data_IF_850785031634
#
_entry.id   IF_850785031634
#
_cell.length_a   1.000
_cell.length_b   1.000
_cell.length_c   1.000
_cell.angle_alpha   90.00
_cell.angle_beta   90.00
_cell.angle_gamma   90.00
#
_symmetry.space_group_name_H-M   'P 1'
#
loop_
_entity.id
_entity.type
_entity.pdbx_description
1 polymer ?
#
# COMPACT_ATOMS: atom_id res chain seq x y z
N UNK A 1 -32.05 -4.28 -5.79
CA UNK A 1 -31.99 -4.99 -4.24
C UNK A 1 -31.96 -6.25 -4.86
N UNK A 2 -31.20 -7.24 -4.57
CA UNK A 2 -31.82 -8.32 -4.48
C UNK A 2 -31.65 -9.58 -3.11
N UNK A 3 -32.81 -9.34 -2.63
CA UNK A 3 -33.07 -9.96 -1.74
C UNK A 3 -33.27 -11.53 -1.86
N UNK A 4 -31.88 -12.53 -1.09
CA UNK A 4 -32.19 -13.60 -1.35
C UNK A 4 -32.42 -14.12 0.50
N UNK A 5 -33.64 -14.93 0.18
CA UNK A 5 -34.60 -15.66 1.64
C UNK A 5 -33.52 -17.45 1.61
N UNK A 6 -33.72 -17.22 2.97
CA UNK A 6 -32.72 -18.74 3.41
C UNK A 6 -33.87 -18.98 4.30
N UNK A 7 -34.19 -20.28 4.23
CA UNK A 7 -34.94 -21.20 5.11
C UNK A 7 -34.43 -21.61 5.84
N UNK A 8 -34.03 -21.48 7.17
CA UNK A 8 -33.61 -23.03 8.31
C UNK A 8 -34.23 -23.95 8.08
N UNK A 9 -33.88 -24.87 9.13
CA UNK A 9 -34.02 -26.10 9.01
C UNK A 9 -35.42 -26.03 10.25
N UNK A 10 -35.56 -25.29 10.27
CA UNK A 10 -37.05 -25.01 11.62
C UNK A 10 -38.07 -23.60 11.07
N UNK A 11 -38.31 -23.44 10.10
CA UNK A 11 -38.60 -22.73 9.15
C UNK A 11 -38.70 -20.91 9.57
N UNK A 12 -37.28 -20.86 10.52
CA UNK A 12 -37.32 -19.37 10.26
C UNK A 12 -36.60 -18.70 9.20
N UNK A 13 -37.20 -17.66 8.11
CA UNK A 13 -36.84 -17.06 7.27
C UNK A 13 -35.82 -16.18 7.78
N UNK A 14 -34.79 -16.14 7.59
CA UNK A 14 -33.89 -14.90 8.37
C UNK A 14 -33.64 -14.19 6.23
N UNK A 15 -34.10 -12.94 6.45
CA UNK A 15 -33.72 -12.01 5.55
C UNK A 15 -32.10 -11.52 5.63
N UNK A 16 -31.41 -11.99 4.53
CA UNK A 16 -30.17 -11.50 4.36
C UNK A 16 -30.02 -10.03 3.69
N UNK A 17 -30.43 -8.76 4.07
CA UNK A 17 -30.02 -8.17 3.34
C UNK A 17 -28.87 -7.70 3.31
N UNK A 18 -28.63 -7.74 1.96
CA UNK A 18 -26.98 -7.67 1.39
C UNK A 18 -27.17 -6.14 1.19
N UNK A 19 -26.84 -5.64 2.61
CA UNK A 19 -26.31 -4.05 2.86
C UNK A 19 -25.09 -3.45 1.98
N UNK A 20 -25.95 -2.48 0.64
CA UNK A 20 -25.60 -1.92 0.13
C UNK A 20 -23.76 -0.87 0.64
N UNK A 21 -23.20 -1.34 -0.60
CA UNK A 21 -20.79 -0.51 -0.51
C UNK A 21 -21.48 1.17 0.04
N UNK A 22 -22.59 1.65 0.08
CA UNK A 22 -23.09 2.97 0.52
C UNK A 22 -23.58 2.79 1.66
N UNK A 23 -24.12 1.90 2.45
CA UNK A 23 -24.87 1.82 3.62
C UNK A 23 -24.26 1.94 4.93
N UNK A 24 -24.30 2.96 5.97
CA UNK A 24 -23.48 3.07 6.84
C UNK A 24 -23.02 4.55 6.79
N UNK A 25 -22.24 4.73 8.21
CA UNK A 25 -21.00 5.71 8.11
C UNK A 25 -19.79 5.51 7.51
N UNK A 26 -19.30 3.88 7.34
CA UNK A 26 -18.26 3.49 6.82
C UNK A 26 -18.21 2.73 5.54
N UNK A 27 -19.05 3.39 4.80
CA UNK A 27 -19.38 3.40 3.21
C UNK A 27 -19.56 4.57 2.99
N UNK A 28 -19.97 5.53 3.65
CA UNK A 28 -19.99 7.29 3.20
C UNK A 28 -18.71 7.84 3.38
N UNK A 29 -17.62 7.47 4.26
CA UNK A 29 -16.31 7.70 4.40
C UNK A 29 -15.63 6.61 3.33
N UNK A 30 -15.49 6.00 2.90
CA UNK A 30 -15.14 5.13 1.85
C UNK A 30 -15.14 5.72 0.63
N UNK A 31 -16.63 6.27 0.40
CA UNK A 31 -16.48 6.63 -0.83
C UNK A 31 -16.55 8.12 -0.82
N UNK A 32 -16.39 8.93 0.28
CA UNK A 32 -15.79 10.09 0.54
C UNK A 32 -13.62 9.72 0.50
N UNK A 33 -13.76 9.27 1.05
CA UNK A 33 -11.65 8.94 0.50
C UNK A 33 -11.74 8.77 -0.94
N UNK A 34 -12.10 7.83 -1.86
CA UNK A 34 -12.21 7.54 -2.77
C UNK A 34 -12.37 9.04 -3.92
N UNK A 35 -13.60 9.59 -3.87
CA UNK A 35 -13.54 11.26 -3.77
C UNK A 35 -12.60 11.94 -3.79
N UNK A 36 -11.95 11.93 -2.80
CA UNK A 36 -11.11 12.95 -2.12
C UNK A 36 -9.27 12.34 -2.88
N UNK A 37 -8.80 11.17 -3.10
CA UNK A 37 -8.04 10.78 -3.62
C UNK A 37 -7.79 10.79 -4.90
N UNK A 38 -9.09 11.16 -5.98
CA UNK A 38 -9.31 11.11 -7.05
C UNK A 38 -9.40 12.65 -7.20
N UNK A 39 -10.00 13.63 -6.24
CA UNK A 39 -9.09 15.23 -6.61
C UNK A 39 -8.25 15.24 -6.19
N UNK A 40 -7.22 14.44 -5.33
CA UNK A 40 -5.91 14.82 -5.11
C UNK A 40 -5.19 14.73 -6.37
N UNK A 41 -5.19 13.36 -6.67
CA UNK A 41 -4.65 12.76 -7.90
C UNK A 41 -4.57 14.27 -9.19
N UNK A 42 -5.94 14.90 -9.10
CA UNK A 42 -6.37 15.50 -10.14
C UNK A 42 -5.43 16.77 -10.32
N UNK A 43 -5.50 17.76 -8.88
CA UNK A 43 -4.67 18.93 -8.22
C UNK A 43 -3.05 18.61 -8.57
N UNK A 44 -2.78 17.34 -8.21
CA UNK A 44 -1.38 16.78 -8.25
C UNK A 44 -0.57 16.91 -9.39
N UNK A 45 -1.62 16.65 -10.39
CA UNK A 45 -1.31 16.16 -12.32
C UNK A 45 -1.69 17.33 -12.93
N UNK A 46 -2.57 18.41 -12.17
CA UNK A 46 -2.70 19.63 -13.08
C UNK A 46 -1.58 20.30 -13.18
N UNK A 47 -1.00 21.21 -14.40
CA UNK A 47 -0.39 22.44 -14.29
C UNK A 47 -0.69 23.53 -13.65
N UNK A 48 -1.01 23.21 -12.58
CA UNK A 48 -0.58 24.71 -11.45
C UNK A 48 0.79 25.36 -11.13
N UNK A 49 1.04 26.43 -11.37
CA UNK A 49 2.19 27.56 -11.01
C UNK A 49 2.01 26.69 -9.99
N UNK A 50 3.56 26.33 -9.66
CA UNK A 50 4.16 26.15 -7.99
C UNK A 50 4.28 27.27 -7.31
N UNK A 51 3.72 26.85 -6.04
CA UNK A 51 3.57 27.40 -4.93
C UNK A 51 3.78 26.82 -3.48
N UNK A 52 4.35 27.77 -2.42
CA UNK A 52 4.78 27.03 -1.41
C UNK A 52 3.72 25.97 -0.63
N UNK A 53 2.37 26.74 -0.47
CA UNK A 53 1.26 26.08 -0.33
C UNK A 53 0.55 24.84 -1.07
N UNK A 54 1.31 24.58 -2.46
CA UNK A 54 0.67 24.10 -3.27
C UNK A 54 1.67 22.62 -2.99
N UNK A 55 3.01 22.67 -3.10
CA UNK A 55 3.98 22.12 -2.78
C UNK A 55 3.67 21.03 -1.20
N UNK A 56 3.40 22.25 -0.08
CA UNK A 56 2.85 21.51 1.40
C UNK A 56 1.67 20.66 1.49
N UNK A 57 0.69 20.76 0.41
CA UNK A 57 -0.31 20.03 -0.50
C UNK A 57 0.37 18.67 -0.99
N UNK A 58 0.64 19.21 -1.73
CA UNK A 58 1.47 17.69 -2.63
C UNK A 58 2.17 16.84 -1.65
N UNK A 59 2.80 17.33 -0.45
CA UNK A 59 3.29 16.39 0.68
C UNK A 59 2.26 16.08 1.58
N UNK A 60 1.17 16.43 2.12
CA UNK A 60 0.77 15.98 2.56
C UNK A 60 -1.04 15.62 2.30
N UNK A 61 -1.31 15.40 1.17
CA UNK A 61 -2.34 14.95 0.10
C UNK A 61 -2.50 14.08 0.50
N UNK A 62 -1.73 12.91 0.98
CA UNK A 62 -2.00 11.18 0.95
C UNK A 62 -2.86 11.21 2.35
N UNK A 63 -2.57 11.96 3.68
CA UNK A 63 -2.65 12.04 5.02
C UNK A 63 -4.25 11.97 5.30
N UNK A 64 -4.93 12.88 5.15
CA UNK A 64 -6.74 12.10 4.97
C UNK A 64 -7.13 10.76 4.71
N UNK A 65 -6.68 10.57 3.48
CA UNK A 65 -7.30 8.73 2.90
C UNK A 65 -6.46 7.77 3.47
N UNK A 66 -4.66 7.84 4.00
CA UNK A 66 -4.44 7.18 4.80
C UNK A 66 -4.93 6.99 6.04
N UNK A 67 -5.28 8.39 6.64
CA UNK A 67 -5.72 8.04 8.55
C UNK A 67 -7.17 7.53 8.07
N UNK A 68 -8.19 7.62 6.64
CA UNK A 68 -9.47 6.86 6.45
C UNK A 68 -9.34 5.63 6.97
N UNK A 69 -8.05 5.21 5.83
CA UNK A 69 -7.77 3.89 5.96
C UNK A 69 -7.45 3.00 6.69
N UNK A 70 -6.63 3.54 8.06
CA UNK A 70 -5.98 3.41 8.91
C UNK A 70 -7.87 2.62 9.98
N UNK A 71 -8.39 3.80 10.15
CA UNK A 71 -9.72 3.91 10.87
C UNK A 71 -10.77 2.96 10.09
N UNK A 72 -10.80 2.57 8.70
CA UNK A 72 -12.39 1.12 8.56
C UNK A 72 -11.06 0.06 8.81
N UNK A 73 -9.38 0.20 8.70
CA UNK A 73 -9.15 -1.37 8.84
C UNK A 73 -9.09 -1.84 10.27
N UNK A 74 -9.05 -0.76 11.11
CA UNK A 74 -9.25 -1.25 12.95
C UNK A 74 -10.85 -1.63 12.81
N UNK A 75 -11.83 -0.73 12.20
CA UNK A 75 -13.16 -1.35 12.46
C UNK A 75 -13.02 -2.75 11.75
N UNK A 76 -12.79 -2.81 10.52
CA UNK A 76 -12.25 -4.18 9.85
C UNK A 76 -12.07 -5.36 11.18
N UNK A 77 -11.28 -5.38 11.42
CA UNK A 77 -10.57 -6.13 12.90
C UNK A 77 -11.58 -6.32 13.73
N UNK A 78 -12.69 -4.86 14.63
CA UNK A 78 -13.31 -4.86 15.80
C UNK A 78 -14.76 -6.06 14.44
N UNK A 79 -14.98 -5.83 13.48
CA UNK A 79 -16.30 -6.58 13.06
C UNK A 79 -16.11 -7.81 12.78
N UNK A 80 -15.40 -8.60 12.65
CA UNK A 80 -14.64 -9.84 11.77
C UNK A 80 -14.69 -10.77 13.07
N UNK A 81 -15.44 -11.69 12.64
CA UNK A 81 -15.60 -12.53 14.18
C UNK A 81 -14.83 -13.39 13.82
N UNK A 82 -14.40 -14.22 12.63
CA UNK A 82 -14.10 -15.50 12.14
C UNK A 82 -12.73 -15.31 12.28
N UNK A 83 -11.94 -15.76 13.44
CA UNK A 83 -10.49 -15.70 14.12
C UNK A 83 -9.37 -15.40 13.20
N UNK A 84 -9.24 -16.18 12.14
CA UNK A 84 -8.33 -16.46 11.28
C UNK A 84 -8.06 -14.27 10.22
N UNK A 85 -9.61 -14.40 9.85
CA UNK A 85 -9.72 -13.08 9.13
C UNK A 85 -9.78 -11.93 9.75
N UNK A 86 -9.46 -12.02 11.65
CA UNK A 86 -9.97 -10.94 12.05
C UNK A 86 -8.36 -10.86 12.38
N UNK A 87 -7.52 -11.68 12.76
CA UNK A 87 -5.73 -11.88 13.09
C UNK A 87 -4.97 -11.14 11.35
N UNK A 88 -5.87 -11.84 10.07
CA UNK A 88 -5.43 -10.71 8.58
C UNK A 88 -5.53 -9.73 9.05
N UNK A 89 -6.98 -9.27 9.50
CA UNK A 89 -6.78 -7.60 9.57
C UNK A 89 -6.29 -6.89 10.64
N UNK A 90 -5.96 -7.68 12.06
CA UNK A 90 -4.73 -7.13 12.24
C UNK A 90 -3.53 -6.09 11.89
N UNK A 91 -3.03 -7.34 11.25
CA UNK A 91 -1.65 -7.32 10.83
C UNK A 91 -1.96 -6.21 9.74
N UNK A 92 -2.79 -5.90 8.71
CA UNK A 92 -3.10 -5.11 7.92
C UNK A 92 -3.47 -3.77 8.22
N UNK A 93 -4.25 -3.99 9.44
CA UNK A 93 -4.51 -2.48 10.03
C UNK A 93 -3.23 -1.62 10.70
N UNK A 94 -2.25 -2.90 11.48
CA UNK A 94 -1.04 -2.11 11.83
C UNK A 94 0.07 -1.93 10.98
N UNK A 95 0.23 -2.72 9.54
CA UNK A 95 1.10 -2.15 8.63
C UNK A 95 0.52 -1.10 7.76
N UNK A 96 -0.79 -0.36 7.89
CA UNK A 96 -1.33 0.73 7.32
C UNK A 96 -0.73 1.97 8.33
N UNK A 97 -1.09 1.81 9.52
CA UNK A 97 -0.72 2.62 10.27
C UNK A 97 1.08 2.91 10.65
N UNK A 98 1.84 1.73 10.58
CA UNK A 98 2.86 1.55 10.65
C UNK A 98 3.35 2.77 9.15
N UNK A 99 2.60 2.76 8.22
CA UNK A 99 3.52 3.40 6.86
C UNK A 99 2.76 4.62 7.14
N UNK A 100 1.61 4.64 7.48
CA UNK A 100 1.32 6.21 8.05
C UNK A 100 2.26 7.21 8.48
N UNK A 101 3.24 6.33 10.10
CA UNK A 101 4.04 7.05 10.64
C UNK A 101 5.19 7.01 10.10
N UNK A 102 5.54 6.57 9.18
CA UNK A 102 6.33 7.21 8.03
C UNK A 102 6.32 8.31 7.26
N UNK A 103 5.06 8.22 6.79
CA UNK A 103 5.26 9.59 6.04
C UNK A 103 4.93 10.79 6.69
N UNK A 104 4.53 10.54 7.94
CA UNK A 104 4.28 11.51 9.04
C UNK A 104 5.58 12.08 9.16
N UNK A 105 6.22 11.09 9.66
CA UNK A 105 7.97 11.36 9.85
C UNK A 105 8.65 11.87 8.74
N UNK A 106 8.21 11.76 7.50
CA UNK A 106 8.84 11.85 6.17
C UNK A 106 8.46 13.16 6.03
N UNK A 107 7.12 13.86 5.80
CA UNK A 107 6.48 14.70 5.90
C UNK A 107 7.12 16.17 6.91
N UNK A 108 7.58 15.61 8.04
CA UNK A 108 8.24 16.49 9.25
C UNK A 108 9.32 16.99 9.16
N UNK A 109 10.23 16.19 8.66
CA UNK A 109 12.01 16.03 7.94
C UNK A 109 11.50 17.27 6.67
N UNK A 110 10.65 16.90 6.06
CA UNK A 110 10.71 17.62 4.85
C UNK A 110 10.27 18.79 5.34
N UNK A 111 9.41 19.62 5.99
CA UNK A 111 9.15 20.65 6.25
C UNK A 111 9.92 21.33 6.84
N UNK A 112 10.89 20.34 7.97
CA UNK A 112 12.01 20.87 8.31
C UNK A 112 13.19 21.43 7.87
N UNK A 113 13.14 21.06 6.38
CA UNK A 113 14.31 21.49 5.66
C UNK A 113 15.29 20.46 5.58
N UNK A 114 14.88 19.29 5.83
CA UNK A 114 15.68 17.64 6.05
C UNK A 114 15.46 16.80 5.06
N UNK A 115 16.40 16.17 4.30
CA UNK A 115 15.79 15.18 3.61
C UNK A 115 16.97 13.99 3.73
N UNK A 116 17.50 14.03 4.71
CA UNK A 116 18.51 12.28 4.84
C UNK A 116 17.65 11.37 4.17
N UNK A 117 18.98 10.90 3.50
CA UNK A 117 18.42 9.14 3.32
C UNK A 117 19.71 8.24 3.46
N UNK A 118 19.91 7.63 3.93
CA UNK A 118 18.61 6.58 4.88
C UNK A 118 17.57 7.90 5.84
N UNK A 119 16.75 7.98 6.29
CA UNK A 119 16.22 8.65 7.31
C UNK A 119 15.45 7.77 8.60
N UNK A 120 14.56 8.68 9.60
CA UNK A 120 13.60 7.92 10.02
C UNK A 120 12.62 7.51 9.96
N UNK A 121 12.43 8.01 8.87
CA UNK A 121 10.57 7.04 8.07
C UNK A 121 10.79 5.80 7.18
N UNK A 122 12.01 5.67 6.59
CA UNK A 122 12.33 4.37 6.29
C UNK A 122 12.13 3.18 6.96
N UNK A 123 12.48 3.46 8.41
CA UNK A 123 12.17 2.56 9.27
C UNK A 123 11.25 1.91 9.43
N UNK A 124 10.03 2.68 9.67
CA UNK A 124 9.01 2.68 9.50
C UNK A 124 8.65 1.93 7.80
N UNK A 125 8.89 2.45 7.14
CA UNK A 125 8.41 1.43 5.78
C UNK A 125 9.24 0.02 5.81
N UNK A 126 10.49 -0.13 6.10
CA UNK A 126 10.41 -1.25 6.19
C UNK A 126 10.03 -1.79 7.06
N UNK A 127 9.41 -1.81 8.68
CA UNK A 127 8.85 -2.32 9.22
C UNK A 127 7.58 -2.54 8.64
N UNK A 128 7.09 -1.65 8.01
CA UNK A 128 5.50 -1.94 7.06
C UNK A 128 5.44 -3.54 6.51
N UNK A 129 6.63 -3.87 5.59
CA UNK A 129 6.48 -4.99 4.92
C UNK A 129 6.54 -6.42 6.22
N UNK A 130 7.53 -6.74 6.85
CA UNK A 130 7.09 -7.78 7.47
C UNK A 130 6.22 -7.94 8.33
N UNK A 131 5.59 -6.82 9.02
CA UNK A 131 3.93 -6.97 9.39
C UNK A 131 3.09 -7.25 8.37
N UNK A 132 2.77 -6.76 6.92
CA UNK A 132 1.82 -7.40 6.04
C UNK A 132 2.07 -8.53 5.42
N UNK A 133 3.25 -9.12 5.60
CA UNK A 133 3.94 -9.95 5.46
C UNK A 133 3.37 -11.59 6.12
N UNK A 134 3.26 -10.97 7.32
CA UNK A 134 2.57 -11.85 8.48
C UNK A 134 0.79 -12.04 8.31
N UNK A 135 0.51 -10.62 7.48
CA UNK A 135 -0.59 -10.93 7.69
C UNK A 135 -1.32 -11.72 6.47
N UNK A 136 -0.53 -11.81 5.56
CA UNK A 136 -0.38 -12.61 4.44
C UNK A 136 -0.37 -13.98 4.39
N UNK A 137 0.48 -14.13 5.34
CA UNK A 137 0.92 -15.61 5.96
C UNK A 137 0.08 -15.99 7.01
N UNK A 138 -0.42 -15.12 7.42
CA UNK A 138 -1.94 -16.21 8.42
C UNK A 138 -2.88 -16.22 7.57
N UNK A 139 -2.93 -15.26 6.42
CA UNK A 139 -4.52 -15.85 5.74
C UNK A 139 -3.87 -17.12 4.73
N UNK A 140 -2.58 -17.33 3.93
CA UNK A 140 -2.54 -18.23 3.24
C UNK A 140 -2.64 -19.71 4.19
N UNK A 141 -2.14 -19.48 5.45
CA UNK A 141 -2.24 -20.71 6.69
C UNK A 141 -3.46 -21.39 6.34
N UNK A 142 -4.32 -20.36 6.83
CA UNK A 142 -5.31 -20.32 7.53
C UNK A 142 -6.37 -21.22 6.38
N UNK A 143 -6.01 -20.79 4.90
CA UNK A 143 -6.12 -21.34 3.41
C UNK A 143 -6.21 -22.74 3.47
N UNK A 144 -5.64 -22.99 3.98
CA UNK A 144 -4.42 -24.69 3.51
C UNK A 144 -4.14 -24.99 2.88
N UNK A 145 -2.99 -23.89 2.08
CA UNK A 145 -2.82 -23.70 0.40
C UNK A 145 -1.17 -24.31 0.54
N UNK A 146 -1.25 -25.28 0.15
CA UNK A 146 0.17 -25.47 -0.29
C UNK A 146 0.95 -25.00 -0.78
N UNK A 147 1.41 -23.76 -0.89
CA UNK A 147 2.31 -22.61 -1.26
C UNK A 147 3.18 -23.06 -1.69
N UNK A 148 4.39 -23.40 -2.68
CA UNK A 148 5.75 -23.72 -2.93
C UNK A 148 6.39 -22.11 -3.21
N UNK A 149 6.74 -22.03 -1.75
CA UNK A 149 7.45 -20.79 -1.20
C UNK A 149 8.77 -20.59 -2.17
N UNK A 150 9.52 -22.21 -2.09
CA UNK A 150 10.50 -21.44 -3.27
C UNK A 150 10.35 -21.09 -4.98
N UNK A 151 9.22 -21.54 -5.06
CA UNK A 151 8.55 -21.13 -6.69
C UNK A 151 8.46 -19.21 -6.12
N UNK A 152 7.50 -19.39 -5.56
CA UNK A 152 7.26 -18.08 -4.87
C UNK A 152 8.51 -16.63 -4.99
N UNK A 153 9.05 -17.08 -3.98
CA UNK A 153 10.66 -16.67 -4.41
C UNK A 153 11.75 -16.25 -5.12
N UNK A 154 11.36 -17.89 -5.46
CA UNK A 154 12.33 -17.71 -7.29
C UNK A 154 11.56 -16.91 -8.63
N UNK A 155 10.09 -16.49 -8.44
CA UNK A 155 9.43 -16.12 -9.13
C UNK A 155 9.86 -14.07 -8.76
N UNK A 156 9.55 -13.95 -7.45
CA UNK A 156 10.05 -12.62 -6.79
C UNK A 156 11.41 -12.24 -6.73
N UNK A 157 12.41 -13.43 -6.80
CA UNK A 157 13.40 -12.69 -7.36
C UNK A 157 14.00 -12.21 -8.67
N UNK A 158 13.18 -13.11 -9.52
CA UNK A 158 13.10 -12.77 -11.20
C UNK A 158 13.02 -11.12 -11.34
N UNK A 159 11.59 -10.98 -10.59
CA UNK A 159 11.33 -9.49 -10.50
C UNK A 159 12.17 -8.39 -10.04
N UNK A 160 12.95 -8.54 -9.22
CA UNK A 160 14.12 -8.08 -8.41
C UNK A 160 15.54 -7.88 -8.94
N UNK A 161 15.72 -8.84 -9.71
CA UNK A 161 16.70 -9.13 -10.89
C UNK A 161 16.69 -8.03 -12.11
N UNK A 162 15.37 -7.77 -12.12
CA UNK A 162 14.76 -7.06 -13.35
C UNK A 162 14.68 -5.65 -13.32
N UNK A 163 13.81 -5.16 -11.88
CA UNK A 163 14.00 -4.06 -12.09
C UNK A 163 15.03 -3.27 -11.04
N UNK A 164 15.87 -4.16 -10.21
CA UNK A 164 17.59 -3.75 -9.71
C UNK A 164 17.98 -3.57 -10.70
N UNK A 165 18.12 -4.25 -11.27
CA UNK A 165 19.13 -4.14 -12.95
C UNK A 165 18.91 -2.44 -13.56
N UNK A 166 17.51 -2.41 -13.66
CA UNK A 166 16.78 -0.79 -13.87
C UNK A 166 17.16 0.41 -13.63
N UNK A 167 16.78 0.19 -12.11
CA UNK A 167 17.45 0.97 -10.90
C UNK A 167 19.03 1.55 -10.76
N UNK A 168 19.25 0.34 -10.88
CA UNK A 168 21.02 0.95 -10.60
C UNK A 168 21.15 1.06 -12.18
N UNK A 169 20.74 1.05 -13.28
CA UNK A 169 21.26 1.80 -14.49
C UNK A 169 20.83 3.32 -14.56
N UNK A 170 19.68 3.53 -14.30
CA UNK A 170 18.75 4.55 -14.77
C UNK A 170 18.70 5.34 -13.92
N UNK A 171 18.51 4.91 -12.49
CA UNK A 171 18.45 6.25 -11.21
C UNK A 171 19.58 5.83 -10.10
N UNK A 172 20.01 4.88 -9.98
CA UNK A 172 20.96 4.80 -8.47
C UNK A 172 22.51 5.31 -9.27
N UNK A 173 22.90 4.56 -10.96
CA UNK A 173 24.42 4.62 -11.04
C UNK A 173 24.58 6.66 -11.22
N UNK A 174 23.65 6.87 -12.11
CA UNK A 174 23.83 8.46 -12.07
C UNK A 174 23.96 9.11 -11.37
N UNK A 175 22.98 9.12 -10.04
CA UNK A 175 22.73 9.45 -8.59
C UNK A 175 24.19 9.59 -8.32
N UNK A 176 24.62 8.13 -7.78
CA UNK A 176 26.12 7.86 -7.25
C UNK A 176 27.21 8.72 -7.84
N UNK A 177 27.13 8.77 -9.23
CA UNK A 177 28.38 9.87 -9.75
C UNK A 177 28.26 11.08 -9.76
N UNK A 178 27.26 11.86 -8.32
CA UNK A 178 27.13 13.09 -8.67
C UNK A 178 27.46 12.68 -6.69
N UNK A 179 27.48 11.96 -5.98
CA UNK A 179 27.63 11.54 -4.42
C UNK A 179 28.74 10.05 -4.28
N UNK A 180 30.10 10.81 -3.43
CA UNK A 180 30.80 9.71 -3.38
C UNK A 180 29.98 8.37 -2.07
N UNK A 181 29.01 8.62 -1.54
CA UNK A 181 28.23 7.42 -0.60
C UNK A 181 27.50 6.61 -0.93
N UNK A 182 27.06 5.81 -1.50
CA UNK A 182 26.25 5.65 -2.88
C UNK A 182 25.80 4.48 -2.08
N UNK A 183 26.28 3.21 -1.05
CA UNK A 183 26.16 2.44 -1.30
C UNK A 183 24.85 1.71 -0.21
N UNK A 184 24.82 2.88 0.63
CA UNK A 184 23.46 2.47 1.91
C UNK A 184 21.89 3.10 1.07
N UNK A 185 22.14 4.19 0.52
CA UNK A 185 21.37 4.23 -0.13
C UNK A 185 20.82 3.10 -1.84
N UNK A 186 21.75 2.77 -2.36
CA UNK A 186 21.48 1.45 -3.25
C UNK A 186 21.04 0.33 -2.32
N UNK A 187 21.98 0.27 -1.41
CA UNK A 187 21.05 -1.29 -0.62
C UNK A 187 19.65 -1.24 -0.22
N UNK A 188 19.41 0.07 0.13
CA UNK A 188 18.11 0.12 0.79
C UNK A 188 16.93 0.40 0.04
N UNK A 189 17.77 1.12 -1.77
CA UNK A 189 16.32 1.00 -2.73
C UNK A 189 16.37 -0.54 -3.13
N UNK A 190 17.17 -1.40 -3.28
CA UNK A 190 17.39 -2.83 -3.75
C UNK A 190 16.03 -3.14 -2.64
N UNK A 191 16.45 -2.95 -1.21
CA UNK A 191 15.78 -3.69 -0.41
C UNK A 191 13.78 -3.24 -0.43
N UNK A 192 13.68 -2.35 -1.02
CA UNK A 192 12.13 -1.59 -1.00
C UNK A 192 12.12 -2.50 -2.49
N UNK A 193 12.24 -2.98 -3.56
CA UNK A 193 12.10 -3.20 -4.78
C UNK A 193 11.89 -4.68 -4.54
N UNK A 194 12.75 -5.68 -3.57
CA UNK A 194 12.79 -6.73 -3.19
C UNK A 194 11.53 -6.72 -2.92
N UNK A 195 10.84 -6.12 -1.44
CA UNK A 195 9.80 -6.44 -0.72
C UNK A 195 8.39 -5.98 -1.56
N UNK A 196 8.34 -5.08 -2.66
CA UNK A 196 7.10 -4.69 -3.72
C UNK A 196 6.93 -6.09 -3.99
N UNK A 197 8.06 -6.35 -4.95
CA UNK A 197 7.39 -7.83 -5.79
C UNK A 197 7.61 -8.99 -4.99
N UNK A 198 8.11 -9.23 -4.04
CA UNK A 198 7.61 -9.90 -2.85
C UNK A 198 6.22 -9.93 -2.89
N UNK A 199 5.53 -8.93 -2.11
CA UNK A 199 4.52 -8.59 -1.70
C UNK A 199 3.47 -8.73 -2.91
N UNK A 200 3.52 -7.92 -3.80
CA UNK A 200 2.53 -8.35 -4.77
C UNK A 200 2.60 -9.78 -5.58
N UNK A 201 3.68 -10.75 -5.76
CA UNK A 201 3.19 -11.55 -5.90
C UNK A 201 2.75 -12.56 -4.74
N UNK A 202 2.67 -12.47 -3.19
CA UNK A 202 2.16 -13.21 -2.43
C UNK A 202 0.89 -12.78 -2.31
N UNK A 203 0.42 -11.60 -2.40
CA UNK A 203 -1.31 -11.16 -2.74
C UNK A 203 -1.48 -11.71 -4.44
N UNK A 204 -1.26 -11.67 -5.12
CA UNK A 204 -1.49 -12.18 -6.41
C UNK A 204 -1.83 -14.11 -6.32
N UNK A 205 -0.76 -14.60 -5.26
CA UNK A 205 -1.06 -15.94 -5.01
C UNK A 205 -2.24 -15.91 -4.10
N UNK A 206 -2.47 -14.75 -3.26
CA UNK A 206 -3.69 -14.92 -2.15
C UNK A 206 -4.95 -14.88 -2.99
N UNK A 207 -4.95 -14.09 -4.48
CA UNK A 207 -6.05 -13.53 -5.42
C UNK A 207 -6.42 -14.87 -5.61
N UNK A 208 -5.01 -15.37 -6.80
CA UNK A 208 -5.63 -16.58 -7.65
C UNK A 208 -6.54 -17.78 -6.48
N UNK A 209 -5.94 -17.79 -5.33
CA UNK A 209 -6.78 -19.03 -4.70
C UNK A 209 -7.50 -18.50 -3.52
N UNK A 210 -8.38 -17.07 -3.37
CA UNK A 210 -9.38 -16.41 -2.76
C UNK A 210 -10.17 -17.06 -2.18
N UNK A 211 -10.86 -18.35 -2.84
CA UNK A 211 -11.88 -19.07 -2.52
C UNK A 211 -11.56 -19.84 -1.52
N UNK A 212 -10.36 -20.04 -0.78
CA UNK A 212 -9.75 -20.82 0.05
C UNK A 212 -9.51 -20.09 1.53
N UNK A 213 -9.50 -18.18 1.10
CA UNK A 213 -8.92 -17.32 1.64
C UNK A 213 -10.15 -17.17 2.95
N UNK A 214 -9.62 -16.89 3.69
CA UNK A 214 -10.51 -16.01 5.43
C UNK A 214 -11.18 -15.03 5.23
N UNK A 215 -10.33 -14.13 4.16
CA UNK A 215 -11.19 -12.76 3.17
C UNK A 215 -11.55 -13.09 2.11
N UNK A 216 -13.00 -12.19 2.22
CA UNK A 216 -13.13 -12.08 0.78
C UNK A 216 -12.68 -11.90 -0.53
N UNK A 217 -12.85 -12.52 -1.63
CA UNK A 217 -12.37 -12.42 -2.99
C UNK A 217 -12.16 -10.72 -3.55
N UNK A 218 -13.17 -10.08 -3.31
CA UNK A 218 -13.25 -8.69 -3.09
C UNK A 218 -12.28 -7.92 -2.48
N UNK A 219 -11.96 -7.74 -1.49
CA UNK A 219 -10.93 -7.79 -0.35
C UNK A 219 -9.63 -8.01 -1.11
N UNK A 220 -9.36 -9.17 -1.37
CA UNK A 220 -8.23 -9.22 -1.96
C UNK A 220 -7.64 -9.00 -2.93
N UNK A 221 -9.18 -8.76 -3.75
CA UNK A 221 -8.60 -8.26 -5.51
C UNK A 221 -8.20 -6.66 -5.19
N UNK A 222 -9.12 -5.88 -4.19
CA UNK A 222 -8.86 -4.10 -3.90
C UNK A 222 -7.60 -4.01 -3.18
N UNK A 223 -6.90 -5.27 -2.45
CA UNK A 223 -5.77 -5.68 -1.95
C UNK A 223 -4.75 -5.08 -2.93
N UNK A 224 -4.93 -6.34 -3.60
CA UNK A 224 -3.80 -6.46 -4.68
C UNK A 224 -3.80 -5.08 -5.94
N UNK A 225 -4.86 -4.60 -6.43
CA UNK A 225 -5.24 -3.60 -7.21
C UNK A 225 -4.27 -2.09 -6.54
N UNK A 226 -4.35 -2.32 -5.23
CA UNK A 226 -3.85 -1.04 -4.73
C UNK A 226 -2.53 -1.11 -4.41
N UNK A 227 -1.81 -1.94 -3.78
CA UNK A 227 -0.52 -2.88 -3.87
C UNK A 227 0.06 -2.11 -5.67
N UNK A 228 -0.28 -2.93 -6.71
CA UNK A 228 -0.30 -2.60 -8.57
C UNK A 228 -0.51 -1.29 -8.63
N UNK A 229 -1.37 -0.47 -7.65
CA UNK A 229 -1.22 1.06 -8.08
C UNK A 229 0.21 1.74 -6.97
N UNK A 230 0.49 1.30 -6.19
CA UNK A 230 1.69 1.53 -5.29
C UNK A 230 3.00 1.57 -6.09
N UNK A 231 3.02 -0.05 -6.55
CA UNK A 231 3.92 -0.03 -7.54
C UNK A 231 4.39 0.06 -8.55
N UNK A 232 3.23 0.50 -9.34
CA UNK A 232 3.18 1.32 -10.67
C UNK A 232 3.58 3.08 -10.02
N UNK A 233 3.04 3.48 -8.79
CA UNK A 233 3.47 5.14 -8.12
C UNK A 233 5.21 4.52 -8.34
N UNK A 234 5.89 3.46 -7.90
CA UNK A 234 7.12 3.81 -7.53
C UNK A 234 8.04 3.53 -9.12
N UNK A 235 7.44 3.32 -9.85
CA UNK A 235 8.11 2.78 -11.13
C UNK A 235 7.89 4.63 -12.03
N UNK A 236 6.89 5.03 -11.68
CA UNK A 236 6.50 6.29 -12.02
C UNK A 236 7.38 7.70 -11.37
N UNK A 237 7.27 7.61 -10.22
CA UNK A 237 8.40 7.70 -9.65
C UNK A 237 9.68 7.84 -10.09
N UNK A 238 10.51 6.75 -10.15
CA UNK A 238 11.66 6.14 -10.78
C UNK A 238 11.79 6.86 -11.93
N UNK A 239 10.90 6.78 -13.17
CA UNK A 239 11.38 7.31 -14.08
C UNK A 239 10.95 8.97 -14.43
N UNK A 240 10.23 9.57 -13.40
CA UNK A 240 9.82 10.99 -13.02
C UNK A 240 11.84 11.40 -12.78
N UNK A 241 12.38 11.11 -11.75
CA UNK A 241 13.67 10.98 -11.32
C UNK A 241 14.67 11.37 -12.56
N UNK A 242 14.63 10.28 -13.47
CA UNK A 242 15.79 10.14 -14.43
C UNK A 242 14.82 11.00 -15.84
N UNK A 243 14.27 11.61 -15.47
CA UNK A 243 13.93 12.57 -16.59
C UNK A 243 14.05 14.03 -16.10
N UNK A 244 13.84 14.26 -14.69
CA UNK A 244 13.97 15.21 -13.86
C UNK A 244 12.74 16.01 -13.62
N UNK A 245 11.97 15.67 -14.19
CA UNK A 245 10.61 16.30 -14.21
C UNK A 245 10.00 15.88 -12.11
N UNK A 246 10.31 15.26 -11.68
CA UNK A 246 10.07 14.20 -10.74
C UNK A 246 9.14 15.33 -9.44
N UNK A 247 8.14 15.38 -9.49
CA UNK A 247 6.90 16.75 -9.02
C UNK A 247 7.06 16.01 -7.46
N UNK A 248 7.68 15.64 -6.62
CA UNK A 248 7.81 15.68 -4.98
C UNK A 248 7.38 17.28 -5.06
N UNK A 249 6.91 17.93 -4.14
CA UNK A 249 7.48 19.27 -3.32
C UNK A 249 8.32 19.88 -2.75
N UNK A 250 9.02 20.76 -4.15
CA UNK A 250 10.40 21.01 -4.11
C UNK A 250 11.04 21.69 -3.09
N UNK A 251 12.00 21.30 -2.65
CA UNK A 251 13.02 21.92 -1.32
C UNK A 251 12.35 23.49 -1.54
N UNK A 252 11.52 23.23 -0.04
CA UNK A 252 11.10 24.87 0.71
C UNK A 252 12.04 25.66 0.66
N UNK A 253 13.50 25.48 0.12
CA UNK A 253 14.62 26.37 -0.08
C UNK A 253 15.16 26.61 -0.96
N UNK A 254 14.65 26.90 -2.48
CA UNK A 254 15.00 27.73 -3.31
C UNK A 254 13.97 28.76 -3.39
#
# INVERSE_FOLDING_TARGET
MAVGTATGHFGDTTRITRVGFADGWTGVLAIGTIVYVAAAIWFTLSDLPSSPALDIYRLISDQPAAFAAAVLAIIAVRSTRHPAARRTWTYLAAAIVTYNLGNLVDAFLRIAGLTPFPSLADFFYLAFFPILISGIFVSLRASSLRVSWGRLLLDSLILVLGFGTFFWFFVISPAAAASEEALAPFVLTQVYIAFDCLMLMAIGVLLMNATACPLRKTTVALLAAGFGFMFLGDIIWAASVVVGRYISGDNFSE
#
